data_IF_172156941154
#
_entry.id   IF_172156941154
#
_cell.length_a   1.000
_cell.length_b   1.000
_cell.length_c   1.000
_cell.angle_alpha   90.00
_cell.angle_beta   90.00
_cell.angle_gamma   90.00
#
_symmetry.space_group_name_H-M   'P 1'
#
loop_
_entity.id
_entity.type
_entity.pdbx_description
1 polymer ?
#
# COMPACT_ATOMS: atom_id res chain seq x y z
N UNK A 1 11.54 -0.21 20.57
CA UNK A 1 12.92 -0.07 19.86
C UNK A 1 13.34 0.11 20.76
N UNK A 2 15.11 -1.11 20.70
CA UNK A 2 15.57 -1.26 22.31
C UNK A 2 16.99 -1.15 21.80
N UNK A 3 18.12 0.23 22.87
CA UNK A 3 19.32 0.16 22.31
C UNK A 3 20.15 -0.28 23.82
N UNK A 4 20.75 -0.97 23.60
CA UNK A 4 21.85 -1.88 24.70
C UNK A 4 22.90 -1.72 24.03
N UNK A 5 24.26 -1.73 25.21
CA UNK A 5 25.02 -1.38 25.19
C UNK A 5 25.86 -2.85 25.55
N UNK A 6 27.14 -2.94 24.96
CA UNK A 6 28.08 -4.46 25.55
C UNK A 6 29.65 -4.19 25.63
N UNK A 7 29.81 -4.07 26.74
CA UNK A 7 29.50 -4.69 27.91
C UNK A 7 28.30 -3.65 28.04
N UNK A 8 27.26 -3.80 29.12
CA UNK A 8 26.42 -2.93 29.91
C UNK A 8 26.87 -1.86 30.25
N UNK A 9 26.77 -0.22 30.13
CA UNK A 9 26.97 0.89 30.65
C UNK A 9 25.76 1.41 31.15
N UNK A 10 25.56 1.84 32.40
CA UNK A 10 24.49 2.92 32.53
C UNK A 10 25.45 4.54 32.57
N UNK A 11 23.74 5.46 32.44
CA UNK A 11 24.23 6.31 32.05
C UNK A 11 25.00 7.18 30.99
N UNK A 12 24.53 6.47 29.72
CA UNK A 12 24.83 6.60 28.49
C UNK A 12 24.05 7.75 27.91
N UNK A 13 23.88 8.27 26.82
CA UNK A 13 23.36 8.81 26.21
C UNK A 13 23.05 8.51 24.82
N UNK A 14 22.17 8.06 24.46
CA UNK A 14 21.85 7.75 23.21
C UNK A 14 20.52 8.62 22.31
N UNK A 15 21.23 8.90 20.85
CA UNK A 15 20.50 9.46 20.17
C UNK A 15 19.89 8.25 18.88
N UNK A 16 18.59 8.74 18.45
CA UNK A 16 17.96 7.87 17.65
C UNK A 16 17.17 8.82 16.89
N UNK A 17 17.56 8.54 14.92
CA UNK A 17 17.31 8.79 14.15
C UNK A 17 16.89 7.52 13.15
N UNK A 18 15.50 7.80 11.86
CA UNK A 18 15.05 7.15 11.02
C UNK A 18 15.31 7.42 9.61
N UNK A 19 15.68 6.97 8.91
CA UNK A 19 16.35 7.54 7.44
C UNK A 19 15.04 6.72 6.36
N UNK A 20 14.19 6.85 5.42
CA UNK A 20 13.53 5.94 4.79
C UNK A 20 14.83 5.54 3.48
N UNK A 21 14.61 4.37 3.59
CA UNK A 21 16.00 3.58 2.30
C UNK A 21 14.64 3.90 0.94
N UNK A 22 15.35 4.73 -0.10
CA UNK A 22 15.42 4.75 -1.43
C UNK A 22 14.87 3.63 -2.29
N UNK A 23 14.01 3.76 -3.18
CA UNK A 23 13.17 2.72 -3.71
C UNK A 23 13.04 1.61 -3.17
N UNK A 24 12.26 1.41 -2.21
CA UNK A 24 11.53 0.65 -1.41
C UNK A 24 9.99 0.53 -1.10
N UNK A 25 9.60 -0.55 -1.12
CA UNK A 25 8.00 -0.57 -0.70
C UNK A 25 7.25 -0.41 -1.76
N UNK A 26 7.95 -0.65 -2.77
CA UNK A 26 6.66 -0.37 -4.41
C UNK A 26 6.71 1.48 -4.67
N UNK A 27 7.59 1.64 -4.12
CA UNK A 27 7.76 3.74 -4.57
C UNK A 27 8.91 3.62 -5.11
N UNK A 28 9.12 4.29 -6.57
CA UNK A 28 10.44 4.22 -7.13
C UNK A 28 10.45 5.55 -7.79
N UNK A 29 11.54 6.02 -7.69
CA UNK A 29 12.32 7.12 -8.88
C UNK A 29 11.54 8.65 -7.81
N UNK A 30 11.30 8.57 -6.49
CA UNK A 30 10.20 9.63 -6.27
C UNK A 30 11.29 10.93 -6.21
N UNK A 31 11.03 12.17 -5.95
CA UNK A 31 12.08 13.21 -6.23
C UNK A 31 12.14 14.11 -5.00
N UNK A 32 11.19 13.88 -3.76
CA UNK A 32 11.24 14.08 -2.51
C UNK A 32 11.88 13.07 -1.70
N UNK A 33 11.85 13.42 -0.23
CA UNK A 33 11.84 12.44 0.90
C UNK A 33 10.80 11.75 1.61
N UNK A 34 10.50 10.59 1.44
CA UNK A 34 9.89 9.73 2.37
C UNK A 34 9.68 10.39 3.58
N UNK A 35 8.07 10.27 4.07
CA UNK A 35 7.99 10.63 5.76
C UNK A 35 8.46 9.43 6.30
N UNK A 36 9.28 9.71 7.26
CA UNK A 36 9.75 9.23 8.72
C UNK A 36 8.76 8.51 9.42
N UNK A 37 8.45 7.51 10.08
CA UNK A 37 7.78 8.03 11.64
C UNK A 37 8.37 8.48 12.52
N UNK A 38 7.69 8.12 13.63
CA UNK A 38 8.38 9.09 14.97
C UNK A 38 8.42 8.01 16.19
N UNK A 39 9.76 8.78 16.73
CA UNK A 39 9.94 8.03 18.16
C UNK A 39 9.53 8.31 19.37
N UNK A 40 8.73 8.14 19.84
CA UNK A 40 8.08 8.86 21.52
C UNK A 40 9.20 9.89 22.21
N UNK A 41 10.63 8.92 22.26
CA UNK A 41 11.42 9.51 22.38
C UNK A 41 12.72 9.24 21.60
N UNK A 42 13.27 10.59 20.59
CA UNK A 42 14.42 10.46 20.38
C UNK A 42 16.00 10.45 21.04
N UNK A 43 15.80 10.20 21.75
CA UNK A 43 16.91 10.38 23.10
C UNK A 43 16.77 9.98 24.54
N UNK A 44 17.53 9.34 24.97
CA UNK A 44 17.33 9.04 26.38
C UNK A 44 18.62 8.46 27.12
N UNK A 45 18.82 7.84 28.18
CA UNK A 45 19.36 7.63 28.92
C UNK A 45 19.40 5.90 29.04
N UNK A 46 20.50 5.27 28.84
CA UNK A 46 21.11 3.97 29.43
C UNK A 46 20.44 3.87 30.91
N UNK A 47 19.71 2.85 31.31
CA UNK A 47 19.41 2.49 32.28
C UNK A 47 20.49 1.47 32.97
N UNK A 48 20.42 1.16 34.51
CA UNK A 48 21.69 0.62 35.20
C UNK A 48 22.40 -1.11 34.59
N UNK A 49 21.21 -1.59 33.19
CA UNK A 49 21.48 -2.70 32.23
C UNK A 49 21.79 -1.91 31.13
N UNK A 50 22.32 -1.06 30.66
CA UNK A 50 22.90 -0.54 29.49
C UNK A 50 21.80 -0.37 28.83
N UNK A 51 20.52 -0.42 29.20
CA UNK A 51 19.34 -0.42 28.06
C UNK A 51 19.04 1.24 27.74
N UNK A 52 17.88 1.41 26.42
CA UNK A 52 17.17 2.49 26.48
C UNK A 52 16.35 2.17 25.63
N UNK A 53 14.94 2.29 25.59
CA UNK A 53 14.02 1.94 25.21
C UNK A 53 12.97 2.94 24.89
N UNK A 54 12.77 3.29 23.87
CA UNK A 54 11.38 3.74 22.81
C UNK A 54 10.33 3.01 21.76
N UNK A 55 9.57 3.78 22.00
CA UNK A 55 8.49 3.26 20.71
C UNK A 55 8.64 4.13 19.57
N UNK A 56 8.38 3.50 18.15
CA UNK A 56 8.36 3.85 17.11
C UNK A 56 6.89 4.05 16.34
N UNK A 57 6.25 4.96 15.70
CA UNK A 57 5.41 4.87 14.94
C UNK A 57 5.58 4.53 13.64
N UNK A 58 5.31 3.77 12.76
CA UNK A 58 5.66 3.64 11.31
C UNK A 58 4.49 5.05 10.66
N UNK A 59 5.20 5.28 9.71
CA UNK A 59 4.37 6.36 8.71
C UNK A 59 3.85 5.17 7.88
N UNK A 60 2.55 6.12 7.31
CA UNK A 60 1.66 5.31 6.43
C UNK A 60 1.95 4.95 5.04
N UNK A 61 2.75 5.05 4.64
CA UNK A 61 4.24 4.25 3.67
C UNK A 61 4.52 3.06 4.18
N UNK A 62 4.82 2.17 2.98
CA UNK A 62 4.97 1.18 2.84
C UNK A 62 6.62 1.06 2.60
N UNK A 63 7.66 0.38 3.08
CA UNK A 63 8.92 0.07 2.47
C UNK A 63 10.05 0.16 3.41
N UNK A 64 11.12 0.69 3.39
CA UNK A 64 12.26 0.01 4.05
C UNK A 64 12.35 0.95 5.08
N UNK A 65 12.52 1.02 6.64
CA UNK A 65 13.63 2.15 7.15
C UNK A 65 14.85 2.22 7.90
N UNK A 66 15.56 2.90 7.85
CA UNK A 66 16.99 2.55 8.58
C UNK A 66 17.06 3.61 9.84
N UNK A 67 17.28 2.43 10.90
CA UNK A 67 16.80 3.48 12.07
C UNK A 67 18.36 3.42 12.67
N UNK A 68 19.05 4.25 13.07
CA UNK A 68 20.35 4.34 13.89
C UNK A 68 20.10 5.07 14.80
N UNK A 69 21.03 4.16 15.88
CA UNK A 69 21.10 4.38 17.36
C UNK A 69 22.89 5.38 17.52
N UNK A 70 23.10 6.29 17.99
CA UNK A 70 24.03 6.75 17.87
C UNK A 70 24.53 7.23 19.72
N UNK A 71 25.76 6.86 20.03
CA UNK A 71 25.80 6.85 21.37
C UNK A 71 27.52 7.47 21.36
N UNK A 72 27.48 8.56 22.02
CA UNK A 72 28.85 9.58 21.44
C UNK A 72 29.41 9.98 20.18
N UNK A 73 30.31 8.90 19.57
CA UNK A 73 30.71 9.09 18.49
C UNK A 73 30.35 7.47 17.85
N UNK A 74 29.37 7.03 18.21
CA UNK A 74 29.95 5.24 17.47
C UNK A 74 28.08 5.39 17.57
N UNK A 75 28.06 4.92 16.30
CA UNK A 75 26.53 4.75 15.55
C UNK A 75 26.74 3.32 15.26
N UNK A 76 24.95 2.93 14.81
CA UNK A 76 24.70 1.58 15.04
C UNK A 76 23.49 1.43 13.89
N UNK A 77 23.50 0.55 12.79
CA UNK A 77 22.18 1.03 12.24
C UNK A 77 21.58 -0.59 12.14
N UNK A 78 20.17 -0.44 12.07
CA UNK A 78 19.16 -1.69 12.06
C UNK A 78 18.05 -1.13 10.54
N UNK A 79 17.62 -2.18 9.96
CA UNK A 79 16.56 -2.35 9.16
C UNK A 79 15.27 -2.91 9.69
N UNK A 80 14.11 -2.01 9.66
CA UNK A 80 13.20 -2.00 9.91
C UNK A 80 12.07 -2.38 8.60
N UNK A 81 11.33 -3.46 8.28
CA UNK A 81 10.58 -3.35 6.92
C UNK A 81 8.91 -2.95 7.43
N UNK A 82 8.65 -2.12 6.71
CA UNK A 82 7.35 -1.36 7.72
C UNK A 82 6.23 -2.30 6.11
N UNK A 83 5.61 -2.72 6.28
CA UNK A 83 4.23 -3.88 5.00
C UNK A 83 3.06 -4.25 6.27
N UNK A 84 2.31 -4.80 5.19
CA UNK A 84 1.40 -5.52 5.61
C UNK A 84 1.56 -6.63 5.07
N UNK A 85 1.36 -7.24 6.27
CA UNK A 85 1.29 -9.21 6.31
C UNK A 85 0.34 -9.82 5.29
N UNK A 86 0.58 -10.59 4.47
CA UNK A 86 -0.14 -11.49 3.80
C UNK A 86 -0.91 -10.82 2.56
N UNK A 87 0.08 -10.14 1.81
CA UNK A 87 -0.42 -9.46 0.26
C UNK A 87 0.25 -10.38 -0.60
N UNK A 88 -0.57 -10.36 -1.28
CA UNK A 88 -0.64 -11.55 -2.84
C UNK A 88 -0.43 -10.29 -3.71
N UNK A 89 0.50 -11.02 -4.93
CA UNK A 89 -0.04 -10.22 -6.47
C UNK A 89 -1.12 -10.90 -7.02
N UNK A 90 -2.02 -10.19 -7.68
CA UNK A 90 -2.54 -10.74 -8.65
C UNK A 90 -2.40 -11.28 -9.85
N UNK A 91 -1.29 -10.95 -10.30
CA UNK A 91 -0.55 -11.26 -11.35
C UNK A 91 -1.40 -11.24 -12.89
N UNK A 92 -0.98 -11.74 -14.01
CA UNK A 92 -1.84 -11.69 -15.09
C UNK A 92 -2.99 -13.12 -15.05
N UNK A 93 -3.91 -12.74 -15.46
CA UNK A 93 -5.33 -13.91 -15.95
C UNK A 93 -5.91 -14.18 -17.09
N UNK A 94 -7.58 -14.22 -17.46
CA UNK A 94 -8.36 -14.26 -18.18
C UNK A 94 -9.14 -13.17 -18.26
N UNK A 95 -9.67 -12.74 -19.39
CA UNK A 95 -10.65 -12.01 -19.15
C UNK A 95 -10.64 -10.55 -18.40
N UNK A 96 -8.96 -10.28 -17.91
CA UNK A 96 -9.09 -9.32 -17.31
C UNK A 96 -7.38 -8.56 -17.70
N UNK A 97 -7.02 -7.29 -17.86
CA UNK A 97 -5.71 -6.87 -18.00
C UNK A 97 -5.48 -5.98 -16.48
N UNK A 98 -3.92 -5.54 -16.48
CA UNK A 98 -3.41 -5.06 -15.10
C UNK A 98 -3.15 -3.32 -15.78
N UNK A 99 -3.78 -2.40 -15.24
CA UNK A 99 -3.26 -1.32 -15.51
C UNK A 99 -2.96 -0.18 -14.46
N UNK A 100 -2.02 0.53 -14.96
CA UNK A 100 -2.10 2.17 -13.60
C UNK A 100 -0.70 1.83 -13.47
N UNK A 101 -0.26 0.75 -13.07
CA UNK A 101 1.39 1.12 -13.46
C UNK A 101 2.18 1.70 -13.76
N UNK A 102 3.03 2.93 -13.43
CA UNK A 102 3.86 3.57 -13.71
C UNK A 102 5.35 3.41 -13.35
N UNK A 103 6.32 4.32 -14.03
CA UNK A 103 7.95 4.56 -13.17
C UNK A 103 7.73 4.58 -12.18
N UNK A 104 7.02 5.85 -11.20
CA UNK A 104 6.99 5.72 -10.18
C UNK A 104 6.38 4.37 -8.76
N UNK A 105 5.47 3.43 -9.88
CA UNK A 105 4.81 2.63 -8.76
C UNK A 105 5.24 1.77 -10.29
N UNK A 106 5.93 0.60 -10.21
CA UNK A 106 5.51 -0.68 -11.35
C UNK A 106 5.00 -1.84 -10.93
N UNK A 107 4.53 -1.94 -9.70
CA UNK A 107 4.12 -2.95 -9.14
C UNK A 107 2.66 -2.34 -7.90
N UNK A 108 2.02 -2.53 -8.46
CA UNK A 108 0.45 -1.78 -7.78
C UNK A 108 -0.50 -2.51 -7.77
N UNK A 109 -0.06 -3.86 -7.96
CA UNK A 109 -2.02 -5.00 -8.05
C UNK A 109 -1.74 -6.05 -7.12
N UNK A 110 -1.48 -5.66 -5.65
CA UNK A 110 -1.25 -6.54 -4.67
C UNK A 110 -2.32 -6.12 -3.90
N UNK A 111 -3.02 -7.32 -3.11
CA UNK A 111 -4.15 -7.73 -2.56
C UNK A 111 -3.88 -8.50 -0.96
N UNK A 112 -5.12 -8.12 -0.41
CA UNK A 112 -5.24 -9.18 0.76
C UNK A 112 -6.00 -11.01 -0.15
N UNK A 113 -5.41 -11.90 0.24
CA UNK A 113 -5.90 -13.30 -0.43
C UNK A 113 -7.35 -13.21 -0.79
N UNK A 114 -8.31 -12.87 -0.13
CA UNK A 114 -9.83 -12.39 -0.59
C UNK A 114 -9.84 -11.53 -1.69
N UNK A 115 -9.06 -9.95 -1.85
CA UNK A 115 -9.23 -9.46 -3.00
C UNK A 115 -8.68 -10.48 -4.21
N UNK A 116 -7.68 -11.19 -4.30
CA UNK A 116 -6.65 -11.90 -5.11
C UNK A 116 -7.36 -12.98 -5.58
N UNK A 117 -8.63 -13.65 -4.63
CA UNK A 117 -9.03 -14.15 -5.09
C UNK A 117 -10.44 -14.04 -6.00
N UNK A 118 -10.96 -13.27 -5.56
CA UNK A 118 -12.68 -12.55 -6.29
C UNK A 118 -12.44 -11.83 -6.78
N UNK A 119 -11.30 -11.00 -7.04
CA UNK A 119 -10.98 -10.19 -8.99
C UNK A 119 -10.97 -11.61 -10.07
N UNK A 120 -9.94 -12.36 -10.38
CA UNK A 120 -10.10 -13.18 -11.20
C UNK A 120 -11.68 -13.48 -11.97
N UNK A 121 -12.83 -13.72 -10.93
CA UNK A 121 -14.19 -14.65 -10.26
C UNK A 121 -15.23 -13.25 -10.85
N UNK A 122 -14.98 -11.89 -10.53
CA UNK A 122 -15.72 -10.90 -11.01
C UNK A 122 -15.70 -10.48 -12.41
N UNK A 123 -14.09 -10.59 -13.24
CA UNK A 123 -13.64 -10.41 -14.26
C UNK A 123 -14.44 -11.93 -15.34
N UNK A 124 -14.37 -12.78 -14.81
CA UNK A 124 -14.75 -14.27 -15.82
C UNK A 124 -16.57 -14.16 -15.70
N UNK A 125 -17.27 -13.64 -14.46
CA UNK A 125 -18.79 -13.35 -14.23
C UNK A 125 -18.79 -12.36 -15.34
N UNK A 126 -18.33 -10.92 -15.46
CA UNK A 126 -18.93 -9.91 -16.07
C UNK A 126 -18.33 -10.20 -17.47
N UNK A 127 -17.29 -11.14 -18.29
CA UNK A 127 -17.25 -11.65 -19.54
C UNK A 127 -18.21 -12.77 -20.30
N UNK A 128 -18.43 -13.46 -18.98
CA UNK A 128 -19.52 -14.65 -19.22
C UNK A 128 -20.95 -14.02 -19.67
N UNK A 129 -21.36 -12.43 -19.09
CA UNK A 129 -22.83 -12.01 -19.50
C UNK A 129 -22.56 -10.86 -20.93
N UNK A 130 -20.97 -10.85 -20.87
CA UNK A 130 -20.74 -10.23 -22.02
C UNK A 130 -19.38 -10.14 -22.78
N UNK A 131 -19.40 -11.48 -23.77
CA UNK A 131 -18.46 -12.03 -24.38
C UNK A 131 -18.07 -11.26 -25.29
N UNK A 132 -18.28 -9.78 -25.60
CA UNK A 132 -17.61 -9.12 -27.10
C UNK A 132 -17.51 -8.23 -26.42
N UNK A 133 -17.35 -7.68 -24.89
CA UNK A 133 -16.78 -6.16 -24.35
C UNK A 133 -15.46 -7.15 -24.55
N UNK A 134 -14.64 -5.74 -23.93
CA UNK A 134 -13.34 -5.46 -23.81
C UNK A 134 -12.81 -6.24 -21.92
N UNK A 135 -11.94 -6.80 -22.30
CA UNK A 135 -11.37 -7.66 -20.56
C UNK A 135 -11.51 -6.29 -19.62
N UNK A 136 -12.19 -6.70 -18.39
CA UNK A 136 -11.98 -5.86 -17.26
C UNK A 136 -10.63 -5.34 -16.95
N UNK A 137 -10.32 -3.94 -16.86
CA UNK A 137 -9.24 -3.90 -16.10
C UNK A 137 -9.78 -3.19 -15.02
N UNK A 138 -8.30 -3.74 -13.98
CA UNK A 138 -7.78 -4.00 -12.62
C UNK A 138 -6.87 -2.44 -12.53
N UNK A 139 -7.48 -1.46 -12.25
CA UNK A 139 -6.03 -0.22 -11.87
C UNK A 139 -5.50 -0.55 -10.89
N UNK A 140 -5.24 0.76 -9.95
CA UNK A 140 -5.08 0.62 -8.75
C UNK A 140 -5.77 -0.15 -7.94
N UNK A 141 -4.61 -1.19 -7.17
CA UNK A 141 -4.02 -1.71 -5.56
C UNK A 141 -3.74 -1.17 -4.79
N UNK A 142 -3.31 -1.99 -4.19
CA UNK A 142 -1.85 -1.67 -3.19
C UNK A 142 -0.30 -2.08 -3.68
N UNK A 143 0.58 -1.70 -3.39
CA UNK A 143 1.95 -1.62 -3.36
C UNK A 143 2.33 -3.15 -2.74
N UNK A 144 3.71 -3.45 -3.41
CA UNK A 144 4.21 -4.61 -2.83
C UNK A 144 4.10 -5.18 -1.41
N UNK A 145 4.44 -3.85 -0.14
CA UNK A 145 4.19 -3.94 0.95
C UNK A 145 3.12 -3.20 1.18
N UNK A 146 1.89 -3.07 0.92
CA UNK A 146 0.91 -2.16 1.03
C UNK A 146 1.36 -0.34 1.31
N UNK A 147 0.66 -0.29 2.30
CA UNK A 147 1.43 1.54 2.69
C UNK A 147 0.57 2.20 1.56
N UNK A 148 0.53 3.48 1.81
CA UNK A 148 -0.53 4.20 1.08
C UNK A 148 0.33 4.56 -0.56
N UNK A 149 -0.56 4.33 -1.77
CA UNK A 149 -0.07 4.91 -2.77
C UNK A 149 -0.50 6.04 -2.90
N UNK A 150 0.52 6.76 -3.36
CA UNK A 150 1.01 8.43 -3.57
C UNK A 150 1.01 8.93 -4.94
N UNK A 151 -0.05 9.09 -5.85
CA UNK A 151 0.09 10.06 -6.58
C UNK A 151 -0.14 11.47 -6.11
N UNK A 152 0.73 12.16 -6.95
CA UNK A 152 1.16 12.47 -8.24
C UNK A 152 3.06 12.25 -7.44
N UNK A 153 3.36 11.22 -6.56
CA UNK A 153 4.60 11.11 -6.18
C UNK A 153 5.26 12.09 -4.85
N UNK A 154 4.28 13.11 -4.73
CA UNK A 154 4.77 14.19 -3.61
C UNK A 154 4.99 13.43 -2.07
N UNK A 155 4.24 12.02 -1.56
CA UNK A 155 4.46 11.87 -0.32
C UNK A 155 3.17 12.48 0.90
N UNK A 156 2.15 12.88 -0.36
CA UNK A 156 1.48 13.50 0.67
C UNK A 156 -0.02 12.24 1.28
N UNK A 157 0.46 12.62 2.70
CA UNK A 157 -0.43 11.52 3.59
C UNK A 157 -1.96 12.00 3.62
N UNK A 158 -2.46 13.15 3.23
CA UNK A 158 -3.62 13.31 2.31
C UNK A 158 -4.51 13.47 1.61
N UNK A 159 -3.65 12.99 0.35
CA UNK A 159 -3.92 13.06 -1.08
C UNK A 159 -5.21 11.85 -1.18
N UNK A 160 -5.79 11.31 -1.83
CA UNK A 160 -6.49 9.98 -2.32
C UNK A 160 -5.82 8.46 -2.72
N UNK A 161 -6.14 8.24 -2.47
CA UNK A 161 -5.66 6.53 -2.50
C UNK A 161 -5.33 6.17 -1.25
N UNK A 162 -6.00 6.72 0.18
CA UNK A 162 -5.34 5.79 1.34
C UNK A 162 -5.97 4.83 1.57
N UNK A 163 -7.25 4.35 1.16
CA UNK A 163 -8.19 3.07 1.26
C UNK A 163 -7.43 2.17 0.62
N UNK A 164 -6.47 1.91 -0.60
CA UNK A 164 -5.67 0.98 -1.08
C UNK A 164 -4.67 0.59 -0.50
N UNK A 165 -3.82 1.16 0.55
CA UNK A 165 -2.52 1.10 1.62
C UNK A 165 -2.80 -0.54 2.45
N UNK A 166 -3.96 -0.87 2.60
CA UNK A 166 -4.47 -2.41 3.35
C UNK A 166 -4.91 -3.54 2.08
N UNK A 167 -4.49 -3.28 0.92
CA UNK A 167 -4.61 -4.35 -0.03
C UNK A 167 -6.27 -5.16 0.03
N UNK A 168 -6.86 -4.08 0.38
CA UNK A 168 -8.43 -4.67 0.38
C UNK A 168 -9.36 -3.68 -0.98
N UNK A 169 -8.93 -3.19 -1.92
CA UNK A 169 -9.25 -2.41 -2.73
C UNK A 169 -8.80 -2.58 -4.01
N UNK A 170 -9.43 -2.32 -5.20
CA UNK A 170 -9.44 -2.36 -6.45
C UNK A 170 -10.35 -1.15 -7.17
N UNK A 171 -9.12 -0.40 -7.94
CA UNK A 171 -9.97 0.33 -8.86
C UNK A 171 -10.44 -0.13 -10.21
N UNK A 172 -11.64 -0.11 -10.65
CA UNK A 172 -12.16 -1.01 -11.92
C UNK A 172 -12.87 0.36 -12.70
N UNK A 173 -12.00 0.98 -14.00
CA UNK A 173 -12.47 1.64 -15.06
C UNK A 173 -13.96 1.08 -15.28
N UNK A 174 -14.96 1.96 -15.84
CA UNK A 174 -16.04 2.04 -16.17
C UNK A 174 -16.09 3.52 -17.35
N UNK A 175 -17.36 3.07 -18.58
CA UNK A 175 -17.73 4.18 -19.65
C UNK A 175 -16.16 4.37 -20.62
N UNK A 176 -15.15 3.56 -20.85
CA UNK A 176 -13.75 3.42 -21.27
C UNK A 176 -14.85 2.80 -22.72
N UNK A 177 -14.43 3.39 -23.89
CA UNK A 177 -14.13 2.42 -25.49
C UNK A 177 -14.20 0.80 -24.96
N UNK A 178 -15.46 0.03 -25.18
CA UNK A 178 -15.92 -0.92 -25.27
C UNK A 178 -15.88 -1.52 -24.02
N UNK A 179 -15.71 -0.91 -22.71
CA UNK A 179 -15.59 -1.35 -21.56
C UNK A 179 -16.57 -0.89 -20.50
N UNK A 180 -17.68 -2.18 -19.94
CA UNK A 180 -18.40 -1.09 -19.30
C UNK A 180 -19.29 -0.21 -19.24
N UNK A 181 -19.63 -0.02 -20.47
CA UNK A 181 -20.70 1.55 -20.85
C UNK A 181 -21.89 1.63 -20.76
N UNK A 182 -22.88 1.00 -20.81
CA UNK A 182 -24.42 1.05 -20.64
C UNK A 182 -24.51 0.37 -19.43
N UNK A 183 -25.81 1.80 -19.34
CA UNK A 183 -26.45 0.78 -17.62
C UNK A 183 -26.99 -0.26 -17.24
N UNK A 184 -26.78 -1.16 -18.17
CA UNK A 184 -27.59 -2.34 -17.93
C UNK A 184 -25.76 -2.82 -17.85
N UNK A 185 -25.19 -2.69 -18.01
CA UNK A 185 -23.34 -3.12 -17.49
C UNK A 185 -22.97 -3.10 -16.72
N UNK A 186 -23.06 -1.26 -15.99
CA UNK A 186 -22.84 -0.85 -14.52
C UNK A 186 -23.30 -1.92 -13.73
N UNK A 187 -24.99 -1.70 -14.18
CA UNK A 187 -25.77 -2.50 -13.02
C UNK A 187 -25.40 -4.18 -12.76
N UNK A 188 -24.78 -4.83 -13.96
CA UNK A 188 -24.54 -6.03 -13.86
C UNK A 188 -23.31 -5.94 -13.07
N UNK A 189 -22.17 -5.30 -13.45
CA UNK A 189 -20.83 -5.17 -12.58
C UNK A 189 -21.20 -4.63 -10.94
N UNK A 190 -22.00 -4.01 -10.84
CA UNK A 190 -22.56 -4.07 -9.46
C UNK A 190 -23.30 -5.18 -8.89
N UNK A 191 -23.74 -5.84 -9.63
CA UNK A 191 -24.62 -6.99 -9.12
C UNK A 191 -23.30 -7.97 -8.73
N UNK A 192 -21.93 -8.16 -9.64
CA UNK A 192 -21.38 -9.55 -9.58
C UNK A 192 -20.35 -8.80 -8.25
N UNK A 193 -19.80 -7.33 -8.24
CA UNK A 193 -19.06 -7.48 -7.16
C UNK A 193 -19.89 -7.25 -6.07
N UNK A 194 -20.83 -7.35 -5.48
CA UNK A 194 -21.69 -7.88 -4.49
C UNK A 194 -21.84 -9.12 -4.31
N UNK A 195 -22.06 -10.19 -5.06
CA UNK A 195 -21.93 -11.43 -4.98
C UNK A 195 -20.35 -11.95 -4.51
N UNK A 196 -19.26 -11.26 -4.61
CA UNK A 196 -17.98 -11.50 -4.41
C UNK A 196 -17.73 -10.20 -2.84
N UNK A 197 -17.95 -10.40 -2.43
CA UNK A 197 -18.31 -9.75 -1.16
C UNK A 197 -18.03 -7.86 -1.46
N UNK A 198 -17.69 -7.55 -2.70
CA UNK A 198 -17.43 -6.23 -2.82
C UNK A 198 -18.57 -5.09 -2.72
N UNK A 199 -19.52 -5.33 -1.19
CA UNK A 199 -20.80 -4.62 -1.40
C UNK A 199 -20.81 -3.50 -1.16
N UNK A 200 -19.82 -2.97 -0.65
CA UNK A 200 -19.63 -1.18 -0.02
C UNK A 200 -18.62 -0.82 -0.91
N UNK A 201 -18.60 -1.24 -2.38
CA UNK A 201 -18.03 -0.11 -3.39
C UNK A 201 -18.63 0.91 -3.68
N UNK A 202 -17.51 1.83 -3.63
CA UNK A 202 -18.17 3.33 -4.01
C UNK A 202 -18.27 3.77 -6.03
N UNK A 203 -18.85 3.83 -6.30
CA UNK A 203 -19.26 4.62 -8.28
C UNK A 203 -18.35 6.03 -7.99
N UNK A 204 -17.22 6.23 -8.16
CA UNK A 204 -16.93 7.77 -8.97
C UNK A 204 -17.30 7.80 -9.83
N UNK A 205 -17.55 8.90 -10.10
CA UNK A 205 -18.56 10.14 -11.24
C UNK A 205 -17.76 11.19 -11.30
N UNK A 206 -17.75 12.10 -12.80
CA UNK A 206 -17.15 13.31 -12.81
C UNK A 206 -17.38 14.17 -11.93
N UNK A 207 -16.62 15.19 -11.94
CA UNK A 207 -15.01 15.25 -12.29
C UNK A 207 -13.89 14.04 -11.92
N UNK A 208 -14.28 13.11 -11.28
CA UNK A 208 -13.13 11.69 -11.25
C UNK A 208 -13.43 11.14 -11.88
N UNK A 209 -11.78 10.08 -12.72
CA UNK A 209 -11.86 9.42 -13.39
C UNK A 209 -13.49 8.22 -13.22
N UNK A 210 -14.28 7.87 -14.31
CA UNK A 210 -15.24 6.84 -13.66
C UNK A 210 -15.08 5.87 -13.42
N UNK A 211 -15.02 5.12 -12.09
CA UNK A 211 -14.34 4.01 -12.01
C UNK A 211 -15.22 3.32 -10.69
N UNK A 212 -14.83 1.61 -10.86
CA UNK A 212 -15.66 1.76 -8.86
C UNK A 212 -14.09 1.35 -8.23
N UNK A 213 -14.73 2.19 -7.12
CA UNK A 213 -13.86 1.68 -5.79
C UNK A 213 -14.07 0.68 -5.32
N UNK A 214 -13.65 -0.99 -5.64
CA UNK A 214 -14.03 -2.29 -5.12
C UNK A 214 -13.79 -2.31 -3.55
N UNK A 215 -14.50 -2.88 -2.46
CA UNK A 215 -13.73 -2.84 -1.55
C UNK A 215 -13.82 -4.70 -0.94
N UNK A 216 -13.40 -5.14 -0.68
CA UNK A 216 -12.73 -6.69 -0.51
C UNK A 216 -12.94 -6.88 1.21
N UNK A 217 -14.18 -7.11 1.87
CA UNK A 217 -14.35 -7.20 3.32
C UNK A 217 -14.73 -8.89 3.58
N UNK A 218 -14.17 -9.06 4.35
CA UNK A 218 -14.39 -10.48 5.41
C UNK A 218 -16.20 -10.31 5.46
#
# INVERSE_FOLDING_TARGET
MTVQTTPAVAGQIVTLSAEAVQNSGGHFSHSSTRPTGTFTATQGTTNANGVFETSYTAPIFGGTMMIRGTMRSVSKQQFLNIYITGMQELGSGSNYVLTGATTTHPANHFGTALAVANLPQIANDYKAVYPTSADVEFNDMSLINGGKFEIPGSWSETASHQEHKLGKNCDIPYGKPNLIQTTEQQSEMENILRRYNSRNFLKHVAPDPLHYHARFEP
#
